data_IF_855017927283
#
_entry.id   IF_855017927283
#
_cell.length_a   1.000
_cell.length_b   1.000
_cell.length_c   1.000
_cell.angle_alpha   90.00
_cell.angle_beta   90.00
_cell.angle_gamma   90.00
#
_symmetry.space_group_name_H-M   'P 1'
#
loop_
_entity.id
_entity.type
_entity.pdbx_description
1 polymer ?
#
# COMPACT_ATOMS: atom_id res chain seq x y z
N UNK A 1 -5.22 48.77 -8.59
CA UNK A 1 -5.31 48.29 -9.92
C UNK A 1 -5.90 46.67 -9.22
N UNK A 2 -6.82 45.56 -9.22
CA UNK A 2 -7.07 44.37 -9.77
C UNK A 2 -8.66 44.10 -9.70
N UNK A 3 -8.80 44.54 -11.18
CA UNK A 3 -10.22 43.83 -11.37
C UNK A 3 -9.69 42.81 -12.49
N UNK A 4 -10.11 41.71 -12.67
CA UNK A 4 -11.31 41.04 -12.93
C UNK A 4 -11.02 39.71 -13.29
N UNK A 5 -11.51 38.62 -11.90
CA UNK A 5 -11.39 37.38 -12.57
C UNK A 5 -12.76 37.23 -13.12
N UNK A 6 -13.70 36.76 -14.27
CA UNK A 6 -14.58 36.51 -14.85
C UNK A 6 -15.51 35.46 -14.11
N UNK A 7 -16.91 36.10 -13.30
CA UNK A 7 -17.70 35.61 -12.17
C UNK A 7 -17.97 34.30 -12.90
N UNK A 8 -18.11 33.37 -12.87
CA UNK A 8 -18.94 32.15 -13.41
C UNK A 8 -20.35 32.20 -13.21
N UNK A 9 -21.03 32.04 -14.06
CA UNK A 9 -22.54 32.25 -13.80
C UNK A 9 -22.90 31.31 -12.96
N UNK A 10 -23.49 31.51 -11.44
CA UNK A 10 -23.98 30.06 -11.30
C UNK A 10 -25.26 29.58 -11.90
N UNK A 11 -25.25 28.29 -11.80
CA UNK A 11 -26.73 27.81 -12.38
C UNK A 11 -26.97 27.05 -11.20
N UNK A 12 -27.99 27.10 -10.16
CA UNK A 12 -28.78 26.21 -9.65
C UNK A 12 -29.32 25.45 -10.54
N UNK A 13 -29.46 24.02 -10.23
CA UNK A 13 -30.41 22.92 -10.56
C UNK A 13 -31.96 23.65 -9.95
N UNK A 14 -32.94 22.74 -11.28
CA UNK A 14 -34.01 22.93 -11.02
C UNK A 14 -34.85 22.67 -9.63
N UNK A 15 -35.63 23.54 -8.41
CA UNK A 15 -35.90 23.26 -7.31
C UNK A 15 -36.21 21.27 -7.15
N UNK A 16 -36.99 21.31 -7.97
CA UNK A 16 -38.09 19.80 -8.54
C UNK A 16 -36.93 18.57 -9.20
N UNK A 17 -36.05 19.19 -9.29
CA UNK A 17 -34.56 18.06 -9.84
C UNK A 17 -34.57 16.50 -8.67
N UNK A 18 -34.04 16.98 -7.33
CA UNK A 18 -34.36 16.18 -6.75
C UNK A 18 -35.12 15.02 -6.37
N UNK A 19 -36.25 15.86 -6.16
CA UNK A 19 -38.06 15.41 -5.84
C UNK A 19 -37.87 14.24 -7.25
N UNK A 20 -37.54 14.87 -8.48
CA UNK A 20 -38.15 13.95 -9.59
C UNK A 20 -36.57 12.55 -9.56
N UNK A 21 -35.57 12.89 -8.96
CA UNK A 21 -34.63 11.83 -9.18
C UNK A 21 -34.88 10.59 -7.96
N UNK A 22 -35.37 11.52 -7.03
CA UNK A 22 -35.86 10.38 -5.56
C UNK A 22 -37.30 9.40 -6.28
N UNK A 23 -38.15 10.30 -6.80
CA UNK A 23 -39.15 9.46 -7.88
C UNK A 23 -38.64 8.08 -8.54
N UNK A 24 -37.45 9.19 -9.42
CA UNK A 24 -37.13 7.37 -10.21
C UNK A 24 -36.12 6.79 -9.59
N UNK A 25 -35.61 6.98 -8.93
CA UNK A 25 -34.42 5.59 -7.92
C UNK A 25 -35.56 4.73 -7.47
N UNK A 26 -36.95 6.04 -6.85
CA UNK A 26 -37.97 4.61 -5.84
C UNK A 26 -38.65 3.16 -6.94
N UNK A 27 -39.13 3.97 -8.28
CA UNK A 27 -39.67 3.61 -9.09
C UNK A 27 -38.37 2.46 -9.43
N UNK A 28 -37.18 2.78 -9.70
CA UNK A 28 -36.35 1.52 -10.49
C UNK A 28 -35.64 0.94 -9.41
N UNK A 29 -36.02 0.99 -8.24
CA UNK A 29 -35.12 0.77 -6.90
C UNK A 29 -35.92 -1.06 -6.23
N UNK A 30 -37.32 -1.02 -6.47
CA UNK A 30 -38.14 -2.52 -6.64
C UNK A 30 -37.82 -3.84 -8.00
N UNK A 31 -37.28 -3.20 -9.08
CA UNK A 31 -36.79 -4.07 -10.29
C UNK A 31 -35.50 -4.22 -10.22
N UNK A 32 -34.53 -3.17 -9.97
CA UNK A 32 -32.95 -3.41 -10.02
C UNK A 32 -32.66 -3.80 -8.73
N UNK A 33 -33.44 -4.19 -7.56
CA UNK A 33 -32.89 -5.25 -6.48
C UNK A 33 -33.02 -6.73 -6.88
N UNK A 34 -34.39 -6.90 -7.69
CA UNK A 34 -34.91 -8.14 -8.38
C UNK A 34 -33.75 -8.47 -9.24
N UNK A 35 -33.49 -7.61 -10.42
CA UNK A 35 -32.92 -7.88 -11.36
C UNK A 35 -31.05 -8.38 -10.87
N UNK A 36 -30.56 -7.38 -10.07
CA UNK A 36 -29.93 -7.50 -9.26
C UNK A 36 -28.86 -8.64 -8.62
N UNK A 37 -30.41 -9.08 -7.80
CA UNK A 37 -30.31 -10.12 -7.01
C UNK A 37 -29.95 -11.69 -8.16
N UNK A 38 -30.69 -11.39 -8.99
CA UNK A 38 -30.55 -12.91 -9.86
C UNK A 38 -28.97 -12.88 -10.67
N UNK A 39 -28.59 -11.70 -11.19
CA UNK A 39 -27.40 -11.84 -11.61
C UNK A 39 -25.92 -11.91 -10.83
N UNK A 40 -26.30 -11.34 -9.50
CA UNK A 40 -25.41 -12.04 -8.59
C UNK A 40 -25.04 -13.34 -8.34
N UNK A 41 -26.66 -13.82 -8.00
CA UNK A 41 -26.56 -15.79 -8.63
C UNK A 41 -26.33 -16.33 -9.62
N UNK A 42 -26.28 -15.78 -10.54
CA UNK A 42 -25.43 -16.52 -11.81
C UNK A 42 -24.50 -15.94 -11.95
N UNK A 43 -23.62 -14.82 -11.15
CA UNK A 43 -21.73 -14.76 -11.23
C UNK A 43 -21.29 -15.76 -11.25
N UNK A 44 -20.17 -16.23 -12.40
CA UNK A 44 -19.43 -17.29 -11.69
C UNK A 44 -18.32 -16.96 -10.99
N UNK A 45 -18.55 -18.14 -9.68
CA UNK A 45 -17.67 -17.66 -8.93
C UNK A 45 -15.81 -17.88 -9.31
N UNK A 46 -15.48 -17.43 -9.96
CA UNK A 46 -14.25 -16.95 -10.16
C UNK A 46 -12.79 -16.95 -9.04
N UNK A 47 -12.44 -18.23 -8.86
CA UNK A 47 -11.67 -17.77 -7.45
C UNK A 47 -10.34 -17.55 -8.15
N UNK A 48 -9.66 -16.36 -8.58
CA UNK A 48 -8.30 -16.51 -9.15
C UNK A 48 -7.33 -17.09 -8.29
N UNK A 49 -5.95 -17.40 -9.04
CA UNK A 49 -5.10 -18.46 -8.37
C UNK A 49 -3.97 -17.61 -7.28
N UNK A 50 -4.13 -17.96 -6.11
CA UNK A 50 -3.47 -17.28 -5.04
C UNK A 50 -2.61 -16.50 -5.23
N UNK A 51 -1.40 -16.79 -6.45
CA UNK A 51 -0.09 -16.14 -6.60
C UNK A 51 -0.23 -15.40 -8.29
N UNK A 52 -1.67 -15.28 -8.39
CA UNK A 52 -2.04 -14.21 -9.66
C UNK A 52 -1.40 -12.86 -9.41
N UNK A 53 -1.23 -12.31 -8.17
CA UNK A 53 -1.31 -11.01 -7.68
C UNK A 53 0.69 -10.96 -7.73
N UNK A 54 1.06 -11.89 -7.27
CA UNK A 54 2.64 -11.61 -7.19
C UNK A 54 3.44 -11.89 -8.52
N UNK A 55 2.41 -12.91 -9.38
CA UNK A 55 2.92 -12.88 -10.43
C UNK A 55 2.97 -11.72 -11.23
N UNK A 56 1.60 -11.15 -11.30
CA UNK A 56 1.47 -9.34 -12.02
C UNK A 56 2.39 -8.38 -11.29
N UNK A 57 2.59 -8.46 -9.96
CA UNK A 57 3.80 -7.73 -9.59
C UNK A 57 4.92 -7.58 -10.23
N UNK A 58 5.25 -8.87 -10.05
CA UNK A 58 6.67 -9.79 -10.98
C UNK A 58 6.75 -9.47 -12.50
N UNK A 59 5.66 -9.11 -13.17
CA UNK A 59 5.87 -8.46 -14.64
C UNK A 59 6.15 -6.89 -14.57
N UNK A 60 5.28 -6.05 -13.67
CA UNK A 60 5.38 -4.69 -13.51
C UNK A 60 6.97 -4.11 -13.23
N UNK A 61 7.47 -4.94 -12.39
CA UNK A 61 9.22 -5.20 -12.27
C UNK A 61 10.18 -5.03 -12.88
N UNK A 62 9.06 -5.66 -14.16
CA UNK A 62 10.56 -6.16 -15.51
C UNK A 62 10.20 -4.53 -16.06
N UNK A 63 10.95 -4.18 -15.84
CA UNK A 63 11.41 -2.63 -17.54
C UNK A 63 11.27 -3.15 -18.54
N UNK A 64 10.31 -3.13 -19.43
CA UNK A 64 9.89 -3.77 -20.48
C UNK A 64 10.30 -2.06 -21.36
N UNK A 65 11.73 -1.74 -21.30
CA UNK A 65 12.08 -0.60 -22.16
C UNK A 65 12.27 -1.08 -23.22
N UNK A 66 11.45 -1.07 -24.23
CA UNK A 66 11.62 -1.19 -25.76
C UNK A 66 12.64 0.61 -26.19
N UNK A 67 13.72 -0.01 -26.44
CA UNK A 67 14.22 1.39 -27.08
C UNK A 67 13.75 1.82 -28.28
N UNK A 68 12.81 2.81 -27.43
CA UNK A 68 12.20 3.46 -28.82
C UNK A 68 13.21 4.26 -29.99
N UNK A 69 14.26 4.55 -29.62
CA UNK A 69 15.38 5.59 -30.48
C UNK A 69 16.45 4.79 -30.64
N UNK A 70 17.15 4.37 -31.11
CA UNK A 70 18.65 3.95 -31.53
C UNK A 70 19.07 5.82 -31.94
N UNK A 71 19.75 6.37 -31.45
CA UNK A 71 20.15 7.85 -31.68
C UNK A 71 21.55 7.32 -32.18
N UNK A 72 22.22 7.95 -33.23
CA UNK A 72 23.47 7.78 -34.06
C UNK A 72 24.53 8.52 -32.95
N UNK A 73 25.85 7.73 -33.03
CA UNK A 73 27.26 8.04 -32.47
C UNK A 73 27.67 9.49 -32.95
N UNK A 74 27.21 10.26 -33.07
CA UNK A 74 28.11 11.49 -33.41
C UNK A 74 27.88 12.65 -32.49
N UNK A 75 29.18 12.78 -31.53
CA UNK A 75 29.99 13.83 -30.92
C UNK A 75 31.08 13.48 -30.36
N UNK A 76 32.07 13.41 -31.33
CA UNK A 76 33.44 12.97 -31.33
C UNK A 76 34.56 14.01 -32.51
N UNK A 77 33.83 15.34 -32.07
CA UNK A 77 34.14 16.70 -32.20
C UNK A 77 34.19 17.59 -31.68
N UNK A 78 34.05 18.11 -30.59
CA UNK A 78 34.22 19.23 -29.49
C UNK A 78 34.50 19.06 -28.13
N UNK A 79 35.72 18.35 -27.88
CA UNK A 79 36.33 18.36 -26.85
C UNK A 79 37.67 19.49 -26.79
N UNK A 80 37.34 20.93 -27.13
CA UNK A 80 38.35 21.89 -27.25
C UNK A 80 38.05 22.93 -26.50
N UNK A 81 36.49 23.46 -26.38
CA UNK A 81 36.57 24.82 -25.82
C UNK A 81 35.42 24.79 -24.47
N UNK A 82 35.47 23.39 -24.16
CA UNK A 82 34.31 23.63 -22.75
C UNK A 82 35.38 23.25 -21.16
N UNK A 83 36.77 23.61 -21.26
CA UNK A 83 37.11 23.78 -20.03
C UNK A 83 37.68 24.95 -19.35
N UNK A 84 37.88 25.66 -20.40
CA UNK A 84 38.18 27.66 -19.39
C UNK A 84 36.72 27.86 -19.09
N UNK A 85 35.23 27.46 -19.81
CA UNK A 85 33.95 28.00 -19.10
C UNK A 85 33.69 27.26 -17.39
N UNK A 86 34.31 25.81 -17.68
CA UNK A 86 33.88 25.06 -16.28
C UNK A 86 34.70 25.89 -14.99
N UNK A 87 36.08 26.20 -15.63
CA UNK A 87 36.71 26.54 -14.84
C UNK A 87 36.43 28.24 -14.14
N UNK A 88 36.07 28.98 -15.11
CA UNK A 88 35.26 30.09 -14.89
C UNK A 88 34.07 30.27 -13.59
N UNK A 89 33.63 29.10 -14.24
CA UNK A 89 31.91 28.97 -13.26
C UNK A 89 31.95 28.48 -11.25
N UNK A 90 33.22 27.79 -11.95
CA UNK A 90 33.39 26.99 -10.41
C UNK A 90 33.92 28.19 -9.78
N UNK A 91 34.73 28.66 -10.24
CA UNK A 91 35.37 30.17 -9.22
C UNK A 91 34.63 31.20 -9.39
N UNK A 92 33.74 31.86 -10.06
CA UNK A 92 32.26 32.33 -9.77
C UNK A 92 31.37 31.89 -8.31
N UNK A 93 31.26 30.25 -8.44
CA UNK A 93 30.52 30.19 -7.58
C UNK A 93 31.21 29.66 -6.41
N UNK A 94 32.14 29.41 -6.21
CA UNK A 94 33.00 29.21 -4.92
C UNK A 94 33.02 30.79 -4.68
N UNK A 95 33.11 31.74 -4.74
CA UNK A 95 33.15 33.25 -4.49
C UNK A 95 31.56 33.75 -4.09
N UNK A 96 30.69 33.31 -4.53
CA UNK A 96 29.65 33.51 -4.67
C UNK A 96 28.83 32.80 -3.18
N UNK A 97 29.76 31.55 -2.70
CA UNK A 97 29.03 30.89 -1.54
C UNK A 97 30.00 30.85 -0.87
N UNK A 98 29.93 32.28 0.15
CA UNK A 98 30.49 32.65 1.83
C UNK A 98 29.53 31.32 2.35
N UNK A 99 30.74 30.21 2.73
CA UNK A 99 29.77 29.28 3.94
C UNK A 99 29.78 30.20 5.13
N UNK A 100 28.33 29.71 5.51
CA UNK A 100 27.69 29.91 6.73
C UNK A 100 27.77 28.99 7.70
N UNK A 101 29.14 29.12 8.08
CA UNK A 101 29.20 28.64 9.60
C UNK A 101 28.50 29.13 10.55
N UNK A 102 27.39 28.35 10.71
CA UNK A 102 26.50 28.60 11.80
C UNK A 102 26.12 27.43 12.02
N UNK A 103 26.55 27.21 13.15
CA UNK A 103 26.95 25.80 13.74
C UNK A 103 25.06 25.70 14.44
N UNK A 104 24.31 25.47 14.23
CA UNK A 104 22.89 25.85 14.60
C UNK A 104 23.02 24.47 15.45
N UNK A 105 23.34 24.53 16.58
CA UNK A 105 23.21 23.08 17.75
C UNK A 105 21.32 23.28 18.21
N UNK A 106 20.94 22.22 17.60
CA UNK A 106 19.53 21.92 17.94
C UNK A 106 19.82 21.05 18.79
N UNK A 107 19.13 21.34 20.03
CA UNK A 107 19.48 20.29 21.57
C UNK A 107 17.84 20.08 21.49
N UNK A 108 17.45 18.99 21.20
CA UNK A 108 16.11 18.38 21.18
C UNK A 108 15.89 17.55 22.23
N UNK A 109 15.22 17.79 23.76
CA UNK A 109 15.30 16.69 24.80
C UNK A 109 13.92 15.88 23.88
N UNK A 110 14.87 14.55 24.08
CA UNK A 110 13.66 13.43 23.63
C UNK A 110 13.29 12.82 25.22
N UNK A 111 12.59 13.07 25.92
CA UNK A 111 11.95 12.07 27.34
C UNK A 111 11.40 10.66 26.77
N UNK A 112 12.79 9.82 26.75
CA UNK A 112 12.50 8.55 26.64
C UNK A 112 11.88 8.00 28.20
N UNK A 113 10.89 7.69 28.25
CA UNK A 113 10.28 7.00 29.38
C UNK A 113 10.86 5.19 29.40
N UNK A 114 12.12 5.35 30.30
CA UNK A 114 12.30 3.70 30.50
C UNK A 114 11.48 2.78 30.84
N UNK A 115 10.70 2.36 29.97
CA UNK A 115 10.11 1.04 30.24
C UNK A 115 11.54 -0.39 30.80
N UNK A 116 10.56 -0.41 31.69
CA UNK A 116 11.45 -2.05 32.15
C UNK A 116 12.03 -2.74 31.08
N UNK A 117 13.15 -3.31 31.02
CA UNK A 117 13.66 -4.28 29.90
C UNK A 117 12.61 -5.10 29.54
N UNK A 118 11.80 -5.53 28.97
CA UNK A 118 11.65 -6.53 28.96
C UNK A 118 12.89 -8.22 28.33
N UNK A 119 12.68 -8.72 28.04
CA UNK A 119 13.79 -9.46 28.41
C UNK A 119 14.13 -9.49 26.40
N UNK A 120 15.63 -9.59 26.15
CA UNK A 120 15.80 -9.82 24.40
C UNK A 120 14.71 -10.07 23.36
N UNK A 121 13.87 -9.27 22.84
CA UNK A 121 12.80 -9.77 22.28
C UNK A 121 13.40 -10.55 21.10
N UNK A 122 12.48 -11.10 21.18
CA UNK A 122 13.02 -12.42 19.56
C UNK A 122 12.67 -11.62 18.68
N UNK A 123 14.35 -12.23 18.47
CA UNK A 123 14.62 -11.58 16.72
C UNK A 123 13.53 -11.40 15.90
N UNK A 124 12.67 -10.82 15.51
CA UNK A 124 11.66 -10.44 14.65
C UNK A 124 12.37 -11.05 13.66
N UNK A 125 12.23 -12.11 12.91
CA UNK A 125 12.42 -12.38 11.57
C UNK A 125 12.26 -11.67 10.48
N UNK A 126 13.10 -11.46 9.68
CA UNK A 126 13.04 -10.27 8.35
C UNK A 126 11.34 -10.66 7.84
N UNK A 127 11.28 -11.81 7.92
CA UNK A 127 9.62 -11.96 7.28
C UNK A 127 8.53 -11.83 7.81
N UNK A 128 8.87 -11.51 9.52
CA UNK A 128 7.42 -10.41 10.01
C UNK A 128 6.26 -11.53 10.24
N UNK A 129 6.63 -13.24 10.23
CA UNK A 129 5.42 -14.51 10.56
C UNK A 129 6.28 -15.12 11.48
N UNK A 130 5.83 -15.56 12.78
CA UNK A 130 5.97 -16.50 13.45
C UNK A 130 5.89 -17.54 13.34
N UNK A 131 6.69 -18.55 13.30
CA UNK A 131 6.59 -19.91 13.07
C UNK A 131 5.53 -20.62 13.92
N UNK A 132 4.43 -20.08 14.78
CA UNK A 132 3.18 -20.61 14.92
C UNK A 132 2.01 -20.56 14.21
N UNK A 133 2.35 -18.96 13.78
CA UNK A 133 1.47 -18.45 12.21
C UNK A 133 1.27 -19.53 11.13
N UNK A 134 2.53 -19.72 10.95
CA UNK A 134 2.95 -20.65 10.07
C UNK A 134 1.65 -22.06 10.06
N UNK A 135 1.91 -22.50 11.48
CA UNK A 135 1.57 -24.24 11.46
C UNK A 135 0.27 -23.62 11.81
N UNK A 136 -0.53 -22.71 11.89
CA UNK A 136 -1.96 -22.23 12.07
C UNK A 136 -2.40 -22.42 10.22
N UNK A 137 -1.90 -21.72 9.87
CA UNK A 137 -2.17 -21.49 8.21
C UNK A 137 -1.83 -23.06 7.52
N UNK A 138 -1.28 -23.65 8.03
CA UNK A 138 -0.85 -24.54 7.51
C UNK A 138 -2.03 -26.02 7.89
N UNK A 139 -2.42 -26.35 8.82
CA UNK A 139 -3.64 -26.32 9.62
C UNK A 139 -4.95 -26.02 9.09
N UNK A 140 -5.22 -24.43 8.83
CA UNK A 140 -6.24 -24.01 7.95
C UNK A 140 -6.69 -24.73 6.72
N UNK A 141 -5.04 -24.86 5.87
CA UNK A 141 -5.28 -25.24 4.46
C UNK A 141 -5.89 -26.68 4.29
N UNK A 142 -5.07 -27.47 5.07
CA UNK A 142 -5.03 -28.95 5.25
C UNK A 142 -7.01 -29.12 5.32
N UNK A 143 -7.54 -28.21 6.66
CA UNK A 143 -8.92 -28.36 6.80
C UNK A 143 -9.49 -27.90 5.71
N UNK A 144 -9.72 -26.92 5.20
CA UNK A 144 -9.61 -26.41 3.96
C UNK A 144 -9.84 -27.54 2.59
N UNK A 145 -8.97 -28.43 2.48
CA UNK A 145 -8.98 -29.57 1.47
C UNK A 145 -9.53 -30.22 1.67
N UNK A 146 -10.08 -31.01 3.10
CA UNK A 146 -10.78 -32.20 3.71
C UNK A 146 -11.89 -31.90 3.74
N UNK A 147 -12.43 -30.22 3.98
CA UNK A 147 -13.71 -30.09 3.71
C UNK A 147 -13.78 -28.64 2.96
N UNK A 148 -14.23 -28.39 1.79
CA UNK A 148 -14.50 -27.64 0.92
C UNK A 148 -16.05 -26.93 1.16
N UNK A 149 -16.50 -27.47 1.93
CA UNK A 149 -17.72 -26.70 2.02
C UNK A 149 -17.92 -26.21 3.27
N UNK A 150 -17.26 -26.08 4.21
CA UNK A 150 -16.62 -25.83 5.77
C UNK A 150 -16.17 -23.90 5.13
N UNK A 151 -14.62 -24.20 4.65
CA UNK A 151 -14.39 -22.87 4.21
C UNK A 151 -14.86 -22.24 2.57
N UNK A 152 -16.21 -22.58 2.36
CA UNK A 152 -16.99 -21.31 1.74
C UNK A 152 -18.10 -20.69 2.02
N UNK A 153 -17.97 -20.92 3.90
CA UNK A 153 -18.87 -20.45 4.17
C UNK A 153 -18.50 -18.91 4.60
N UNK A 154 -19.16 -17.63 4.44
CA UNK A 154 -19.13 -16.21 4.35
C UNK A 154 -17.98 -15.72 5.23
N UNK A 155 -18.18 -16.50 6.32
CA UNK A 155 -17.57 -16.29 7.43
C UNK A 155 -15.88 -16.47 7.81
N UNK A 156 -15.75 -17.77 7.21
CA UNK A 156 -14.48 -18.29 7.20
C UNK A 156 -13.74 -17.46 5.73
N UNK A 157 -14.45 -17.57 4.69
CA UNK A 157 -14.00 -16.27 3.39
C UNK A 157 -13.40 -14.76 4.12
N UNK A 158 -14.35 -14.41 4.53
CA UNK A 158 -13.96 -13.04 4.91
C UNK A 158 -12.88 -13.29 6.02
N UNK A 159 -12.90 -13.43 6.89
CA UNK A 159 -11.69 -13.82 7.83
C UNK A 159 -10.41 -14.21 7.42
N UNK A 160 -10.30 -15.18 6.07
CA UNK A 160 -9.26 -15.77 5.07
C UNK A 160 -8.76 -14.52 4.50
N UNK A 161 -10.15 -13.82 4.19
CA UNK A 161 -9.17 -12.18 3.09
C UNK A 161 -8.46 -11.11 4.23
N UNK A 162 -9.40 -11.21 5.57
CA UNK A 162 -8.59 -10.12 6.68
C UNK A 162 -7.26 -10.89 6.35
N UNK A 163 -6.64 -11.99 7.02
CA UNK A 163 -5.64 -12.72 7.17
C UNK A 163 -4.62 -12.32 5.67
N UNK A 164 -5.02 -12.52 4.69
CA UNK A 164 -4.40 -12.02 3.72
C UNK A 164 -4.00 -10.34 3.75
N UNK A 165 -4.92 -9.38 3.85
CA UNK A 165 -4.53 -8.32 4.12
C UNK A 165 -3.32 -8.33 4.77
N UNK A 166 -3.99 -8.51 6.17
CA UNK A 166 -2.46 -8.30 7.38
C UNK A 166 -1.39 -8.66 6.78
N UNK A 167 -1.38 -9.85 5.99
CA UNK A 167 -0.22 -10.18 5.41
C UNK A 167 0.75 -9.60 4.37
N UNK A 168 -0.34 -8.83 3.38
CA UNK A 168 0.19 -7.24 2.60
C UNK A 168 0.43 -6.58 3.43
N UNK A 169 -0.07 -5.85 4.76
CA UNK A 169 0.15 -4.68 5.60
C UNK A 169 1.67 -4.91 6.54
N UNK A 170 1.79 -6.22 6.98
CA UNK A 170 3.19 -7.19 7.14
C UNK A 170 4.20 -6.63 6.43
N UNK A 171 4.12 -7.25 5.13
CA UNK A 171 5.34 -7.07 4.09
C UNK A 171 5.40 -5.49 3.71
N UNK A 172 4.54 -4.80 3.95
CA UNK A 172 4.76 -3.65 3.63
C UNK A 172 5.57 -3.25 4.60
N UNK A 173 5.27 -3.09 5.92
CA UNK A 173 5.85 -2.30 7.31
C UNK A 173 7.46 -2.79 6.91
N UNK A 174 7.38 -4.47 6.56
CA UNK A 174 8.59 -4.97 6.69
C UNK A 174 9.92 -4.05 5.14
N UNK A 175 9.29 -3.60 4.03
CA UNK A 175 9.27 -2.86 3.15
C UNK A 175 9.70 -1.92 3.55
N UNK A 176 9.16 -1.12 4.49
CA UNK A 176 9.31 0.45 4.42
C UNK A 176 10.56 0.62 5.83
N UNK A 177 10.88 -0.63 6.61
CA UNK A 177 12.09 -0.64 7.20
C UNK A 177 13.08 -0.72 6.70
N UNK A 178 13.06 -1.66 5.55
CA UNK A 178 14.77 -1.56 5.11
C UNK A 178 14.98 -0.51 3.66
N UNK A 179 13.78 0.58 3.81
CA UNK A 179 14.27 1.78 3.68
C UNK A 179 15.03 3.10 4.50
N UNK A 180 13.69 2.77 5.45
CA UNK A 180 13.62 4.16 6.38
C UNK A 180 14.73 3.56 7.73
N UNK A 181 14.73 2.40 7.79
CA UNK A 181 15.43 1.79 9.00
C UNK A 181 14.75 1.44 10.19
N UNK A 182 15.09 0.81 11.41
CA UNK A 182 14.33 0.64 12.91
C UNK A 182 13.49 2.16 13.37
N UNK A 183 12.98 2.78 12.27
CA UNK A 183 12.02 3.45 13.51
C UNK A 183 11.13 2.95 14.51
N UNK A 184 10.95 3.56 15.76
CA UNK A 184 9.87 2.75 16.54
C UNK A 184 8.61 2.97 16.03
N UNK A 185 8.14 4.02 14.97
CA UNK A 185 6.70 3.60 14.47
C UNK A 185 6.40 2.45 13.87
N UNK A 186 7.48 1.95 12.99
CA UNK A 186 7.13 0.70 12.63
C UNK A 186 7.56 -0.31 13.30
N UNK A 187 7.90 -0.75 14.42
CA UNK A 187 8.18 -1.53 15.31
C UNK A 187 6.95 -1.55 15.83
N UNK A 188 6.20 -0.60 16.30
CA UNK A 188 5.02 -0.79 16.86
C UNK A 188 3.38 -1.06 15.79
N UNK A 189 3.98 -0.79 14.67
CA UNK A 189 3.07 -1.07 13.85
C UNK A 189 3.01 -2.78 13.48
N UNK A 190 4.15 -3.32 13.34
CA UNK A 190 4.54 -4.56 13.29
C UNK A 190 3.95 -5.11 14.17
N UNK A 191 4.19 -5.36 15.80
CA UNK A 191 3.17 -6.01 17.08
C UNK A 191 1.77 -5.94 16.90
N UNK A 192 0.90 -4.49 16.19
CA UNK A 192 -0.35 -4.15 16.47
C UNK A 192 -0.83 -5.68 14.49
N UNK A 193 -0.08 -5.54 13.95
CA UNK A 193 -0.52 -6.51 12.81
C UNK A 193 -0.44 -7.80 13.61
N UNK A 194 0.98 -8.26 14.12
CA UNK A 194 0.89 -9.68 14.45
C UNK A 194 0.12 -10.38 15.48
N UNK A 195 -0.53 -8.98 16.79
CA UNK A 195 -1.66 -9.29 17.21
C UNK A 195 -2.68 -9.88 16.93
N UNK A 196 -2.92 -8.81 15.51
CA UNK A 196 -4.34 -8.89 14.61
C UNK A 196 -4.65 -10.58 13.85
N UNK A 197 -3.47 -10.81 13.57
CA UNK A 197 -3.54 -12.08 13.03
C UNK A 197 -3.58 -12.99 14.05
N UNK A 198 -2.38 -13.14 15.00
CA UNK A 198 -3.06 -14.29 15.71
C UNK A 198 -4.71 -14.19 15.92
N UNK A 199 -5.35 -13.44 16.94
CA UNK A 199 -6.46 -13.16 16.85
C UNK A 199 -7.56 -13.92 15.41
N UNK A 200 -7.35 -13.14 14.61
CA UNK A 200 -8.04 -14.10 12.92
C UNK A 200 -7.61 -15.18 12.47
N UNK A 201 -6.34 -15.76 12.96
CA UNK A 201 -6.17 -17.25 13.24
C UNK A 201 -6.74 -17.76 13.67
N UNK A 202 -7.00 -17.62 15.54
CA UNK A 202 -7.55 -18.25 16.19
C UNK A 202 -9.15 -18.30 16.20
N UNK A 203 -9.71 -17.24 15.74
CA UNK A 203 -11.04 -16.84 15.66
C UNK A 203 -11.13 -18.26 13.89
N UNK A 204 -10.18 -18.42 12.80
CA UNK A 204 -10.51 -19.26 11.81
C UNK A 204 -10.24 -20.72 12.53
N UNK A 205 -9.43 -21.04 13.67
CA UNK A 205 -9.48 -22.02 13.70
C UNK A 205 -10.30 -23.14 14.48
N UNK A 206 -10.93 -21.91 15.33
CA UNK A 206 -12.38 -22.48 16.39
C UNK A 206 -13.23 -22.64 15.13
N UNK A 207 -13.74 -21.95 14.43
CA UNK A 207 -14.98 -21.99 13.29
C UNK A 207 -14.50 -23.58 12.51
N UNK A 208 -13.04 -23.88 12.25
CA UNK A 208 -12.81 -24.92 10.86
C UNK A 208 -13.04 -26.29 12.18
N UNK A 209 -13.04 -25.67 13.53
CA UNK A 209 -12.97 -26.86 14.40
C UNK A 209 -14.62 -27.26 14.88
N UNK A 210 -15.62 -26.10 14.96
CA UNK A 210 -16.90 -26.70 15.34
C UNK A 210 -17.75 -26.84 14.07
#
# INVERSE_FOLDING_TARGET
MNHSLPQLPEYDPHPDLWVRIDADLARNADSSVESFGRLVHDLPTYEPKADIWATIEQELDKPTLRPIWSKPQTHWLWTGLTAAAAIVLVGIWLYLNPKTDEQIRVEYAVEQATQPNPDPAPSIEPTGQSPADKRAEEFINRQCDDYQALCQRPEVHELRNQLAELETEQQRIVHERQVFGDDPVFVRAQVKVENQRAEVLKELITLLRS
#
